data_IF_988803287317
#
_entry.id   IF_988803287317
#
_cell.length_a   1.000
_cell.length_b   1.000
_cell.length_c   1.000
_cell.angle_alpha   90.00
_cell.angle_beta   90.00
_cell.angle_gamma   90.00
#
_symmetry.space_group_name_H-M   'P 1'
#
loop_
_entity.id
_entity.type
_entity.pdbx_description
1 polymer ?
#
# COMPACT_ATOMS: atom_id res chain seq x y z
N UNK A 1 -10.50 24.34 5.72
CA UNK A 1 -10.34 24.91 3.95
C UNK A 1 -11.85 24.89 3.32
N UNK A 2 -12.34 25.85 2.50
CA UNK A 2 -13.78 25.43 1.93
C UNK A 2 -14.26 24.21 0.69
N UNK A 3 -13.10 23.69 0.64
CA UNK A 3 -13.23 22.25 -0.33
C UNK A 3 -13.46 21.46 0.49
N UNK A 4 -13.37 21.29 1.99
CA UNK A 4 -13.05 19.97 3.00
C UNK A 4 -12.26 18.80 2.33
N UNK A 5 -12.72 17.75 2.50
CA UNK A 5 -11.48 16.65 1.87
C UNK A 5 -11.08 16.69 0.46
N UNK A 6 -11.72 17.74 -0.13
CA UNK A 6 -10.78 17.94 -1.74
C UNK A 6 -10.52 19.07 -1.92
N UNK A 7 -9.71 19.70 -0.55
CA UNK A 7 -8.54 20.30 -0.88
C UNK A 7 -7.23 19.77 -1.32
N UNK A 8 -6.45 20.42 -2.00
CA UNK A 8 -5.14 20.15 -2.66
C UNK A 8 -4.15 19.77 -1.03
N UNK A 9 -3.04 19.01 -1.16
CA UNK A 9 -2.24 18.90 -0.43
C UNK A 9 -1.47 20.32 -0.09
N UNK A 10 -1.02 20.39 1.34
CA UNK A 10 -0.21 21.51 1.38
C UNK A 10 0.93 21.41 0.81
N UNK A 11 1.72 21.87 0.01
CA UNK A 11 2.80 22.57 -0.69
C UNK A 11 4.10 21.80 0.23
N UNK A 12 4.65 20.98 -0.41
CA UNK A 12 5.90 20.38 1.18
C UNK A 12 6.75 21.23 1.18
N UNK A 13 6.67 22.00 2.48
CA UNK A 13 7.84 22.77 3.05
C UNK A 13 9.22 22.58 3.37
N UNK A 14 9.89 22.68 2.01
CA UNK A 14 11.46 23.20 2.57
C UNK A 14 11.27 23.99 3.26
N UNK A 15 12.01 24.49 4.21
CA UNK A 15 11.95 25.67 5.47
C UNK A 15 11.93 27.03 4.63
N UNK A 16 10.71 27.76 4.70
CA UNK A 16 10.73 29.15 4.14
C UNK A 16 9.02 29.26 4.20
N UNK A 17 8.43 30.29 4.86
CA UNK A 17 7.46 31.53 4.12
C UNK A 17 6.35 31.27 3.03
N UNK A 18 5.62 30.06 3.16
CA UNK A 18 4.31 30.03 3.22
C UNK A 18 3.19 29.94 3.83
N UNK A 19 2.73 30.74 4.65
CA UNK A 19 1.89 30.95 5.63
C UNK A 19 0.34 30.48 5.36
N UNK A 20 0.94 28.66 5.54
CA UNK A 20 -0.69 28.61 6.02
C UNK A 20 -1.87 29.03 6.62
N UNK A 21 -2.88 30.06 6.17
CA UNK A 21 -3.89 30.53 6.74
C UNK A 21 -4.54 29.54 8.19
N UNK A 22 -3.86 28.29 8.41
CA UNK A 22 -3.93 27.55 9.79
C UNK A 22 -3.17 28.24 11.16
N UNK A 23 -3.95 28.67 12.01
CA UNK A 23 -3.41 28.81 13.24
C UNK A 23 -2.45 27.54 13.61
N UNK A 24 -2.30 26.41 13.57
CA UNK A 24 -1.55 25.83 13.79
C UNK A 24 -0.18 24.79 12.90
N UNK A 25 -0.63 25.95 11.63
CA UNK A 25 0.33 25.07 10.17
C UNK A 25 -0.37 24.03 9.57
N UNK A 26 -0.23 23.55 8.75
CA UNK A 26 -0.58 22.48 7.93
C UNK A 26 -0.73 21.17 8.92
N UNK A 27 -1.83 20.61 8.31
CA UNK A 27 -1.88 19.72 9.25
C UNK A 27 -1.34 18.16 7.82
N UNK A 28 -0.28 17.42 8.66
CA UNK A 28 0.46 16.24 7.98
C UNK A 28 -0.20 15.67 7.66
N UNK A 29 -0.09 14.77 6.21
CA UNK A 29 -0.97 13.64 5.75
C UNK A 29 -0.67 12.39 6.41
N UNK A 30 0.75 12.13 6.89
CA UNK A 30 0.27 10.85 7.60
C UNK A 30 1.90 11.20 8.52
N UNK A 31 1.45 10.65 9.79
CA UNK A 31 2.25 10.82 10.51
C UNK A 31 2.95 9.75 10.86
N UNK A 32 4.62 9.15 11.01
CA UNK A 32 4.84 7.57 11.22
C UNK A 32 6.11 8.25 12.36
N UNK A 33 5.55 7.10 13.71
CA UNK A 33 6.58 7.77 14.76
C UNK A 33 7.41 6.37 14.78
N UNK A 34 8.80 6.76 15.31
CA UNK A 34 10.15 5.56 16.05
C UNK A 34 10.10 5.68 17.19
N UNK A 35 9.91 4.92 17.51
CA UNK A 35 9.88 5.07 19.63
C UNK A 35 11.61 4.74 19.93
N UNK A 36 12.28 4.02 19.52
CA UNK A 36 13.87 3.61 19.72
C UNK A 36 14.62 4.99 19.45
N UNK A 37 14.16 5.70 18.81
CA UNK A 37 14.95 6.96 18.76
C UNK A 37 13.77 7.81 19.18
N UNK A 38 12.83 8.48 20.01
CA UNK A 38 11.73 9.02 19.80
C UNK A 38 11.62 10.06 18.87
N UNK A 39 11.17 9.68 17.65
CA UNK A 39 11.39 10.78 16.30
C UNK A 39 10.25 10.39 15.52
N UNK A 40 9.28 11.37 15.11
CA UNK A 40 8.57 11.50 14.56
C UNK A 40 8.62 12.32 13.13
N UNK A 41 8.03 11.45 11.75
CA UNK A 41 8.38 11.90 10.44
C UNK A 41 7.09 12.16 10.10
N UNK A 42 6.85 13.40 9.11
CA UNK A 42 5.45 13.74 8.09
C UNK A 42 5.67 13.02 7.09
N UNK A 43 5.08 12.36 6.05
CA UNK A 43 4.91 11.78 5.04
C UNK A 43 4.23 12.23 4.12
N UNK A 44 3.98 12.40 3.32
CA UNK A 44 2.92 12.75 2.16
C UNK A 44 3.25 11.32 1.02
N UNK A 45 2.09 10.53 0.91
CA UNK A 45 1.66 9.76 0.33
C UNK A 45 1.55 10.45 -0.66
N UNK A 46 1.19 10.01 -2.48
CA UNK A 46 0.14 10.53 -3.47
C UNK A 46 -0.56 9.15 -3.68
N UNK A 47 -2.01 9.79 -3.97
CA UNK A 47 -3.08 9.00 -4.41
C UNK A 47 -2.32 7.80 -5.47
N UNK A 48 -2.81 6.17 -5.48
CA UNK A 48 -2.12 5.13 -6.15
C UNK A 48 -3.81 4.98 -7.20
N UNK A 49 -3.41 4.86 -8.59
CA UNK A 49 -4.69 4.49 -9.58
C UNK A 49 -4.89 3.11 -9.25
N UNK A 50 -4.17 2.11 -8.71
CA UNK A 50 -4.76 0.46 -8.39
C UNK A 50 -5.05 0.74 -7.26
N UNK A 51 -5.04 1.54 -6.22
CA UNK A 51 -5.52 1.54 -4.62
C UNK A 51 -6.85 0.74 -4.57
N UNK A 52 -7.20 -0.46 -3.96
CA UNK A 52 -8.13 -1.01 -3.31
C UNK A 52 -9.27 -0.25 -2.88
N UNK A 53 -8.78 0.95 -2.19
CA UNK A 53 -9.79 1.37 -1.64
C UNK A 53 -10.75 2.86 -1.88
N UNK A 54 -9.36 3.38 -2.94
CA UNK A 54 -9.73 4.85 -3.09
C UNK A 54 -9.68 5.13 -4.96
N UNK A 55 -9.19 4.51 -5.26
CA UNK A 55 -9.11 4.31 -6.84
C UNK A 55 -10.48 5.07 -7.15
N UNK A 56 -10.03 5.59 -8.53
CA UNK A 56 -11.33 5.67 -9.14
C UNK A 56 -12.25 4.91 -9.97
N UNK A 57 -11.75 3.80 -9.87
CA UNK A 57 -12.82 2.50 -10.31
C UNK A 57 -13.54 2.22 -8.81
N UNK A 58 -12.76 2.04 -8.10
CA UNK A 58 -13.75 1.42 -6.91
C UNK A 58 -14.39 2.40 -6.41
N UNK A 59 -14.41 3.48 -6.57
CA UNK A 59 -15.29 4.64 -6.06
C UNK A 59 -16.60 4.81 -6.71
N UNK A 60 -16.44 4.61 -8.31
CA UNK A 60 -17.11 3.85 -9.45
C UNK A 60 -18.04 3.07 -9.29
N UNK A 61 -17.18 1.78 -9.04
CA UNK A 61 -18.00 0.79 -8.93
C UNK A 61 -18.92 0.64 -7.70
N UNK A 62 -18.43 1.23 -6.28
CA UNK A 62 -19.71 1.51 -5.36
C UNK A 62 -20.78 2.63 -5.33
N UNK A 63 -20.53 3.99 -6.11
CA UNK A 63 -21.45 4.77 -6.90
C UNK A 63 -22.25 3.79 -7.65
N UNK A 64 -22.20 3.20 -8.90
CA UNK A 64 -22.90 2.76 -9.61
C UNK A 64 -23.74 0.88 -9.00
N UNK A 65 -23.53 0.31 -8.17
CA UNK A 65 -23.84 -0.68 -7.32
C UNK A 65 -23.70 -0.85 -5.70
N UNK A 66 -23.45 0.23 -5.27
CA UNK A 66 -23.87 0.58 -3.97
C UNK A 66 -23.70 -0.64 -2.63
N UNK A 67 -24.38 -0.97 -2.34
CA UNK A 67 -24.87 -2.31 -1.24
C UNK A 67 -23.69 -3.79 -1.69
N UNK A 68 -24.66 -4.04 -3.01
CA UNK A 68 -24.32 -5.40 -3.84
C UNK A 68 -23.21 -5.36 -4.53
N UNK A 69 -22.13 -4.08 -4.36
CA UNK A 69 -20.91 -3.91 -4.85
C UNK A 69 -20.37 -4.84 -3.65
N UNK A 70 -20.26 -4.07 -2.36
CA UNK A 70 -19.85 -4.63 -1.20
C UNK A 70 -20.11 -5.89 -0.50
N UNK A 71 -21.08 -6.62 -0.37
CA UNK A 71 -21.41 -7.80 -1.11
C UNK A 71 -20.32 -8.51 -1.59
N UNK A 72 -20.11 -8.13 -2.74
CA UNK A 72 -18.96 -8.85 -3.92
C UNK A 72 -17.80 -8.83 -3.31
N UNK A 73 -17.43 -7.97 -2.83
CA UNK A 73 -16.33 -7.40 -2.04
C UNK A 73 -15.92 -8.30 -0.87
N UNK A 74 -16.71 -8.82 0.35
CA UNK A 74 -16.60 -9.16 1.63
C UNK A 74 -16.86 -11.01 0.99
N UNK A 75 -17.39 -10.92 -0.04
CA UNK A 75 -17.75 -12.74 -0.42
C UNK A 75 -16.49 -12.99 -1.32
N UNK A 76 -15.72 -12.16 -2.05
CA UNK A 76 -14.80 -12.71 -2.85
C UNK A 76 -13.22 -12.06 -2.74
N UNK A 77 -13.10 -12.51 -1.04
CA UNK A 77 -11.84 -12.08 -0.51
C UNK A 77 -11.01 -13.87 -0.87
N UNK A 78 -9.70 -13.26 -0.94
CA UNK A 78 -9.07 -14.88 -1.18
C UNK A 78 -9.26 -15.19 -0.01
N UNK A 79 -9.62 -16.44 -0.25
CA UNK A 79 -9.95 -17.67 0.90
C UNK A 79 -7.99 -18.49 0.95
N UNK A 80 -7.31 -18.26 2.07
CA UNK A 80 -6.19 -18.86 2.33
C UNK A 80 -6.98 -19.91 3.10
N UNK A 81 -6.05 -20.96 3.30
CA UNK A 81 -6.25 -22.24 3.64
C UNK A 81 -6.61 -22.13 5.28
N UNK A 82 -6.11 -21.46 6.07
CA UNK A 82 -6.81 -21.12 6.99
C UNK A 82 -8.03 -20.29 7.81
N UNK A 83 -9.20 -19.93 6.32
CA UNK A 83 -10.25 -19.12 7.10
C UNK A 83 -11.21 -19.85 7.54
N UNK A 84 -11.66 -19.47 8.78
CA UNK A 84 -12.62 -20.21 9.24
C UNK A 84 -14.20 -20.24 8.53
N UNK A 85 -14.54 -21.42 8.69
CA UNK A 85 -15.99 -21.96 7.45
C UNK A 85 -17.22 -20.90 7.21
N UNK A 86 -16.73 -20.34 6.72
CA UNK A 86 -17.91 -19.62 6.24
C UNK A 86 -18.27 -20.01 4.61
N UNK A 87 -19.14 -20.60 4.52
CA UNK A 87 -20.08 -21.48 3.37
C UNK A 87 -19.88 -20.76 2.27
N UNK A 88 -18.71 -20.97 1.22
CA UNK A 88 -18.91 -20.00 0.16
C UNK A 88 -19.63 -20.21 -0.87
N UNK A 89 -20.47 -19.20 -1.15
CA UNK A 89 -21.62 -18.76 -1.79
C UNK A 89 -21.18 -18.94 -3.44
N UNK A 90 -20.63 -18.48 -3.55
CA UNK A 90 -19.99 -18.67 -4.97
C UNK A 90 -18.23 -18.61 -4.73
N UNK A 91 -17.63 -19.19 -5.78
CA UNK A 91 -16.54 -19.70 -5.87
C UNK A 91 -15.20 -18.05 -6.68
N UNK A 92 -13.63 -17.97 -6.06
CA UNK A 92 -13.76 -16.54 -6.00
C UNK A 92 -12.89 -16.82 -7.77
N UNK A 93 -13.29 -15.30 -7.76
CA UNK A 93 -12.84 -14.99 -9.68
C UNK A 93 -11.67 -15.32 -9.97
N UNK A 94 -10.86 -15.44 -9.26
CA UNK A 94 -9.37 -16.07 -9.69
C UNK A 94 -8.54 -16.97 -8.30
N UNK A 95 -7.83 -17.84 -8.61
CA UNK A 95 -6.84 -18.00 -7.07
C UNK A 95 -6.40 -17.40 -6.42
N UNK A 96 -5.47 -16.75 -7.14
CA UNK A 96 -4.50 -15.70 -7.11
C UNK A 96 -4.83 -14.78 -6.09
N UNK A 97 -5.87 -13.81 -7.06
CA UNK A 97 -5.76 -12.30 -6.47
C UNK A 97 -7.56 -12.16 -5.90
N UNK A 98 -7.36 -11.39 -5.24
CA UNK A 98 -8.90 -11.11 -4.67
C UNK A 98 -9.90 -10.12 -6.17
N UNK A 99 -11.21 -10.27 -5.60
CA UNK A 99 -11.96 -9.08 -6.37
C UNK A 99 -11.78 -7.50 -6.48
N UNK A 100 -11.41 -7.19 -5.75
CA UNK A 100 -10.71 -5.99 -5.80
C UNK A 100 -9.39 -5.79 -6.67
N UNK A 101 -8.68 -6.70 -6.27
CA UNK A 101 -7.44 -6.25 -6.94
C UNK A 101 -7.12 -6.75 -8.42
N UNK A 102 -8.92 -7.89 -9.12
CA UNK A 102 -8.93 -7.47 -10.17
C UNK A 102 -9.19 -6.72 -10.86
N UNK A 103 -10.33 -5.80 -10.09
CA UNK A 103 -11.13 -4.78 -10.65
C UNK A 103 -9.88 -3.87 -10.57
N UNK A 104 -9.26 -3.42 -9.71
CA UNK A 104 -8.21 -1.89 -9.68
C UNK A 104 -6.66 -2.43 -11.01
N UNK A 105 -6.95 -3.65 -11.34
CA UNK A 105 -6.04 -4.03 -12.45
C UNK A 105 -4.50 -3.96 -11.42
N UNK A 106 -4.53 -4.31 -9.87
CA UNK A 106 -3.68 -4.64 -9.03
C UNK A 106 -3.33 -5.75 -9.53
N UNK A 107 -3.92 -7.21 -9.69
CA UNK A 107 -3.53 -8.45 -9.90
C UNK A 107 -2.78 -8.38 -11.23
N UNK A 108 -2.88 -7.67 -12.44
CA UNK A 108 -2.38 -7.82 -13.29
C UNK A 108 -1.19 -6.96 -13.04
N UNK A 109 -0.50 -6.34 -12.01
CA UNK A 109 0.96 -5.84 -12.13
C UNK A 109 1.52 -6.61 -11.05
N UNK A 110 0.96 -7.52 -9.93
CA UNK A 110 1.43 -8.93 -9.67
C UNK A 110 1.88 -9.68 -10.74
N UNK A 111 1.38 -10.39 -11.75
CA UNK A 111 1.38 -11.08 -12.02
C UNK A 111 3.03 -10.80 -13.47
N UNK A 112 2.43 -9.60 -13.74
CA UNK A 112 3.59 -8.19 -14.16
C UNK A 112 5.49 -8.35 -13.09
N UNK A 113 4.87 -8.18 -12.29
CA UNK A 113 6.02 -8.33 -11.34
C UNK A 113 6.93 -9.77 -10.70
N UNK A 114 5.95 -10.73 -10.86
CA UNK A 114 6.24 -11.87 -10.62
C UNK A 114 6.86 -12.79 -12.31
N UNK A 115 6.74 -12.73 -13.40
CA UNK A 115 7.37 -12.86 -14.50
C UNK A 115 8.79 -12.10 -14.98
N UNK A 116 8.61 -10.75 -14.40
CA UNK A 116 10.12 -9.66 -14.54
C UNK A 116 11.06 -10.28 -13.51
N UNK A 117 10.29 -10.80 -12.12
CA UNK A 117 11.35 -11.33 -10.70
C UNK A 117 11.91 -12.91 -11.35
N UNK A 118 11.03 -13.51 -12.09
CA UNK A 118 11.57 -15.06 -12.66
C UNK A 118 12.68 -14.60 -13.53
N UNK A 119 12.75 -13.74 -14.11
CA UNK A 119 13.68 -13.48 -15.58
C UNK A 119 14.88 -12.32 -14.99
N UNK A 120 15.23 -12.10 -13.87
CA UNK A 120 16.34 -11.82 -12.50
C UNK A 120 16.71 -13.07 -12.48
N UNK A 121 18.59 -13.07 -12.66
CA UNK A 121 19.57 -13.61 -12.37
C UNK A 121 19.94 -12.79 -10.98
N UNK A 122 19.58 -13.60 -9.78
CA UNK A 122 20.29 -13.28 -8.85
C UNK A 122 21.36 -13.54 -8.87
N UNK A 123 22.78 -12.98 -8.64
CA UNK A 123 24.25 -13.19 -8.31
C UNK A 123 24.18 -14.34 -7.29
N UNK A 124 24.79 -15.81 -7.58
CA UNK A 124 25.09 -16.03 -5.90
C UNK A 124 26.54 -15.34 -5.52
N UNK A 125 26.63 -14.45 -5.02
CA UNK A 125 27.69 -14.05 -4.36
C UNK A 125 28.39 -15.44 -3.46
N UNK A 126 29.15 -16.44 -4.30
CA UNK A 126 29.70 -16.86 -3.36
C UNK A 126 30.99 -17.03 -2.46
N UNK A 127 30.39 -16.28 -0.96
CA UNK A 127 30.70 -16.55 0.42
C UNK A 127 30.86 -17.21 0.77
N UNK A 128 31.19 -18.31 0.80
CA UNK A 128 32.04 -19.31 1.71
C UNK A 128 33.57 -19.23 1.36
N UNK A 129 34.28 -18.93 2.49
CA UNK A 129 35.88 -20.16 2.94
C UNK A 129 36.49 -18.77 3.60
N UNK A 130 36.62 -19.17 4.72
CA UNK A 130 37.66 -18.47 6.00
C UNK A 130 38.83 -18.01 5.77
N UNK A 131 38.65 -16.90 6.66
CA UNK A 131 40.01 -17.10 7.95
C UNK A 131 40.16 -16.03 9.13
N UNK A 132 39.98 -17.27 10.03
CA UNK A 132 40.35 -16.90 11.83
C UNK A 132 41.61 -15.91 11.43
N UNK A 133 41.06 -14.95 12.11
CA UNK A 133 42.39 -13.60 12.53
C UNK A 133 42.22 -12.66 13.81
N UNK A 134 42.15 -12.94 14.78
CA UNK A 134 43.27 -12.34 15.76
C UNK A 134 41.81 -11.36 16.38
N UNK A 135 41.39 -11.55 17.68
CA UNK A 135 40.87 -10.47 18.45
C UNK A 135 41.98 -10.31 19.28
N UNK A 136 42.96 -9.16 18.85
CA UNK A 136 44.29 -8.44 19.88
C UNK A 136 43.72 -7.14 19.84
N UNK A 137 43.44 -6.14 20.75
CA UNK A 137 44.40 -5.28 21.30
C UNK A 137 44.56 -3.95 20.71
N UNK A 138 44.29 -2.94 20.65
CA UNK A 138 44.12 -1.61 21.55
C UNK A 138 42.82 -0.58 21.58
#
# INVERSE_FOLDING_TARGET
HPLGGLAPPPPPTGDGDVADPAVFGAPPHQIRGYLAGFRQHAIVGQAYDRCTACSDVILAAYRQHGFDFLLRVFNNTLVHEDAPHTPITQPPASPDYSYLETLTGLAALHRQTDDIMADIEWSEDGGDEASDGGFEQL
#
